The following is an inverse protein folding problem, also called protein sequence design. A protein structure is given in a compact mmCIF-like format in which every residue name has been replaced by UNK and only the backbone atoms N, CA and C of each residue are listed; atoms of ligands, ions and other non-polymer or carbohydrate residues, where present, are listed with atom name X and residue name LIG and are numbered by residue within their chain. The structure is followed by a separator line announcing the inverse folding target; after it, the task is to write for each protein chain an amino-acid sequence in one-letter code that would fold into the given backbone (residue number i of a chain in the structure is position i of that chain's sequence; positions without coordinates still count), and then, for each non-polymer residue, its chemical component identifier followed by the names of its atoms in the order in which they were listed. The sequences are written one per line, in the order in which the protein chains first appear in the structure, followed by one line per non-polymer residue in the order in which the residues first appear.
data_IF_349355831784
#
_entry.id   IF_349355831784
#
_cell.length_a   1.000
_cell.length_b   1.000
_cell.length_c   1.000
_cell.angle_alpha   90.00
_cell.angle_beta   90.00
_cell.angle_gamma   90.00
#
_symmetry.space_group_name_H-M   'P 1'
#
loop_
_entity.id
_entity.type
_entity.pdbx_description
1 polymer ?
#
# COMPACT_ATOMS: atom_id res chain seq x y z
N UNK A 1 9.91 13.25 -1.51
CA UNK A 1 10.02 14.47 -2.69
C UNK A 1 8.38 14.24 -2.92
N UNK A 2 7.33 15.26 -3.42
CA UNK A 2 6.07 15.28 -2.81
C UNK A 2 5.59 15.77 -4.22
N UNK A 3 4.43 14.95 -4.37
CA UNK A 3 3.17 15.23 -5.81
C UNK A 3 1.81 14.90 -4.95
N UNK A 4 1.07 15.82 -5.17
CA UNK A 4 -0.45 15.81 -5.58
C UNK A 4 -0.96 16.00 -6.66
N UNK A 5 -2.51 15.34 -6.66
CA UNK A 5 -3.13 15.19 -7.17
C UNK A 5 -4.55 14.84 -5.91
N UNK A 6 -5.65 15.46 -6.55
CA UNK A 6 -6.95 14.85 -5.96
C UNK A 6 -7.79 13.67 -7.02
N UNK A 7 -8.48 12.86 -5.78
CA UNK A 7 -9.60 11.79 -6.87
C UNK A 7 -10.62 11.52 -6.06
N UNK A 8 -11.94 11.75 -6.82
CA UNK A 8 -13.02 11.34 -6.14
C UNK A 8 -13.44 10.14 -5.11
N UNK A 9 -12.60 9.51 -4.82
CA UNK A 9 -12.22 8.23 -4.25
C UNK A 9 -11.26 8.65 -3.14
N UNK A 10 -10.82 9.96 -2.79
CA UNK A 10 -10.01 10.28 -1.81
C UNK A 10 -8.50 9.83 -1.89
N UNK A 11 -8.61 8.81 -2.83
CA UNK A 11 -6.77 7.72 -2.90
C UNK A 11 -6.58 8.28 -3.96
N UNK A 12 -5.02 8.82 -4.31
CA UNK A 12 -4.59 8.60 -5.58
C UNK A 12 -3.47 8.31 -6.11
N UNK A 13 -3.35 7.62 -5.72
CA UNK A 13 -1.96 6.43 -5.76
C UNK A 13 -2.01 6.09 -4.17
N UNK A 14 -1.73 4.25 -4.43
CA UNK A 14 -0.62 3.91 -3.10
C UNK A 14 0.63 3.75 -3.07
N UNK A 15 1.17 3.84 -1.83
CA UNK A 15 2.41 4.41 -1.28
C UNK A 15 2.84 2.86 -0.47
N UNK A 16 3.42 2.14 -0.98
CA UNK A 16 3.80 0.90 0.16
C UNK A 16 5.42 1.12 0.49
N UNK A 17 5.38 0.84 1.65
CA UNK A 17 6.24 1.14 2.78
C UNK A 17 6.95 0.08 3.62
N UNK A 18 7.94 -0.96 3.67
CA UNK A 18 8.61 -2.01 4.09
C UNK A 18 9.34 -2.58 3.62
N UNK A 19 10.11 -3.84 4.00
CA UNK A 19 11.22 -4.21 3.94
C UNK A 19 10.72 -6.15 3.64
N UNK A 20 9.60 -6.61 4.20
CA UNK A 20 9.13 -7.92 4.05
C UNK A 20 8.43 -8.09 2.45
N UNK A 21 8.61 -9.28 2.55
CA UNK A 21 7.79 -9.55 1.06
C UNK A 21 6.13 -9.65 1.58
N UNK A 22 5.47 -8.90 0.93
CA UNK A 22 3.97 -9.37 0.91
C UNK A 22 3.53 -10.08 0.94
N UNK A 23 2.24 -10.53 2.60
CA UNK A 23 1.14 -11.09 2.18
C UNK A 23 -0.20 -10.58 2.72
N UNK A 24 -1.10 -11.46 2.03
CA UNK A 24 -2.77 -10.61 1.84
C UNK A 24 -2.86 -10.67 3.73
N UNK A 25 -2.18 -10.87 4.29
CA UNK A 25 -2.41 -11.30 5.91
C UNK A 25 -1.39 -10.40 6.58
N UNK A 26 -0.32 -9.76 6.07
CA UNK A 26 -0.33 -8.26 6.57
C UNK A 26 -0.95 -7.36 7.11
N UNK A 27 -0.80 -6.63 8.52
CA UNK A 27 -1.21 -5.76 8.64
C UNK A 27 -1.05 -4.63 8.51
N UNK A 28 -1.42 -3.79 7.71
CA UNK A 28 -1.12 -2.59 7.42
C UNK A 28 -1.80 -1.39 8.51
N UNK A 29 -0.94 -0.13 7.99
CA UNK A 29 -2.02 1.24 8.57
C UNK A 29 -2.39 1.97 7.24
N UNK A 30 -3.45 3.06 7.05
CA UNK A 30 -3.58 3.20 6.03
C UNK A 30 -4.20 4.42 6.28
N UNK A 31 -3.73 5.56 5.33
CA UNK A 31 -3.54 7.30 5.65
C UNK A 31 -4.16 7.36 4.63
N UNK A 32 -5.94 7.99 5.04
CA UNK A 32 -6.94 8.09 3.66
C UNK A 32 -6.45 9.28 2.48
N UNK A 33 -6.77 10.33 3.06
CA UNK A 33 -6.12 11.60 2.38
C UNK A 33 -4.83 11.79 1.79
N UNK A 34 -3.86 10.91 2.03
CA UNK A 34 -2.53 10.78 1.47
C UNK A 34 -2.47 9.75 0.57
N UNK A 35 -3.17 8.43 0.46
CA UNK A 35 -2.93 7.49 -0.19
C UNK A 35 -2.12 6.70 0.09
N UNK A 36 -1.32 6.84 1.86
CA UNK A 36 -0.32 6.14 2.06
C UNK A 36 -0.71 4.21 2.81
N UNK A 37 0.04 3.67 2.67
CA UNK A 37 -0.38 2.21 2.88
C UNK A 37 1.22 1.90 3.74
N UNK A 38 1.41 1.40 4.99
CA UNK A 38 2.47 1.21 5.10
C UNK A 38 2.25 -0.25 6.30
N UNK A 39 3.24 -1.17 6.36
CA UNK A 39 3.39 -2.34 7.25
C UNK A 39 3.57 -1.56 8.62
N UNK A 40 3.00 -2.13 9.66
CA UNK A 40 2.81 -2.19 10.92
C UNK A 40 4.63 -1.65 11.44
N UNK A 41 5.31 -2.67 11.35
CA UNK A 41 6.47 -3.24 12.19
C UNK A 41 7.69 -2.32 11.75
N UNK A 42 7.76 -1.41 10.67
CA UNK A 42 8.88 -0.54 11.00
C UNK A 42 8.18 1.07 9.93
N UNK A 43 7.71 0.82 9.34
CA UNK A 43 7.20 2.21 8.24
C UNK A 43 5.97 2.55 9.16
N UNK A 44 5.18 1.90 9.86
CA UNK A 44 4.28 2.44 9.98
C UNK A 44 3.70 3.42 11.44
N UNK A 45 5.23 3.41 12.09
CA UNK A 45 4.99 3.97 13.44
C UNK A 45 5.47 5.39 12.89
N UNK A 46 6.73 5.30 12.00
CA UNK A 46 7.53 6.35 11.56
C UNK A 46 6.28 7.58 10.62
N UNK A 47 5.58 6.84 9.84
CA UNK A 47 4.79 7.45 9.06
C UNK A 47 3.76 7.72 9.89
N UNK A 48 3.38 7.05 10.60
CA UNK A 48 2.20 7.12 11.53
C UNK A 48 2.89 8.71 12.12
N UNK A 49 3.84 8.86 13.12
CA UNK A 49 4.46 9.20 13.75
C UNK A 49 4.12 11.35 12.49
N UNK A 50 4.25 11.11 11.53
CA UNK A 50 4.23 12.51 10.62
C UNK A 50 3.18 13.17 10.23
N UNK A 51 1.92 11.86 9.76
CA UNK A 51 0.57 11.75 9.63
C UNK A 51 -0.15 12.00 10.81
N UNK A 52 0.04 11.70 11.52
CA UNK A 52 -1.20 11.34 13.01
C UNK A 52 -1.56 12.99 13.14
N UNK A 53 -0.98 13.74 12.98
CA UNK A 53 -1.27 15.49 13.23
C UNK A 53 -2.77 15.86 12.50
N UNK A 54 -2.51 15.19 10.81
CA UNK A 54 -3.62 15.55 9.86
C UNK A 54 -4.74 14.50 9.47
N UNK A 55 -4.57 13.09 10.02
CA UNK A 55 -5.70 12.38 9.82
C UNK A 55 -5.55 11.34 10.62
N UNK A 56 -7.04 10.79 11.28
CA UNK A 56 -6.68 9.07 12.32
C UNK A 56 -6.45 8.32 11.18
N UNK A 57 -5.27 7.39 10.89
CA UNK A 57 -4.70 6.26 10.44
C UNK A 57 -5.98 4.97 10.58
N UNK A 58 -5.92 4.36 9.72
CA UNK A 58 -6.98 2.89 9.84
C UNK A 58 -6.11 2.08 10.08
N UNK A 59 -6.37 1.28 10.48
CA UNK A 59 -5.93 -0.75 10.63
C UNK A 59 -6.80 -1.31 9.96
N UNK A 60 -5.96 -2.07 8.74
CA UNK A 60 -6.64 -3.32 7.96
C UNK A 60 -5.55 -4.30 7.55
N UNK A 61 -5.75 -5.49 7.05
CA UNK A 61 -4.59 -6.05 6.49
C UNK A 61 -4.67 -6.00 4.59
N UNK A 62 -4.05 -6.23 4.29
CA UNK A 62 -3.08 -5.92 2.53
C UNK A 62 -4.12 -6.18 1.83
N UNK A 63 -4.68 -7.41 1.72
CA UNK A 63 -5.98 -8.16 1.10
C UNK A 63 -7.05 -6.85 1.26
N UNK A 64 -7.61 -6.98 2.26
CA UNK A 64 -8.46 -6.16 2.49
C UNK A 64 -8.77 -4.55 1.97
N UNK A 65 -7.90 -4.18 2.13
CA UNK A 65 -7.73 -2.94 1.52
C UNK A 65 -7.23 -3.19 0.46
N UNK A 66 -6.56 -3.70 -0.31
CA UNK A 66 -6.23 -4.16 -1.90
C UNK A 66 -7.78 -4.41 -2.55
N UNK A 67 -8.40 -5.24 -1.66
CA UNK A 67 -10.08 -5.59 -2.28
C UNK A 67 -10.96 -4.28 -2.26
N UNK A 68 -11.16 -3.56 -1.47
CA UNK A 68 -11.74 -2.65 -1.48
C UNK A 68 -11.37 -0.86 -2.22
N UNK A 69 -10.70 -1.91 -3.73
CA UNK A 69 -9.56 -0.68 -4.29
C UNK A 69 -10.10 -1.01 -5.51
N UNK A 70 -10.36 -0.02 -6.58
CA UNK A 70 -10.36 0.09 -8.17
C UNK A 70 -9.17 -0.58 -8.34
N UNK A 71 -9.35 -1.91 -9.47
CA UNK A 71 -8.52 -2.67 -9.86
C UNK A 71 -7.26 -1.66 -10.58
N UNK A 72 -7.89 -0.41 -11.13
CA UNK A 72 -7.51 -0.02 -12.27
C UNK A 72 -5.97 1.05 -11.63
N UNK A 73 -6.32 1.23 -10.10
CA UNK A 73 -6.02 2.25 -9.56
C UNK A 73 -4.45 2.21 -9.27
N UNK A 74 -3.37 2.97 -9.18
CA UNK A 74 -2.42 2.84 -9.58
C UNK A 74 -1.39 2.88 -8.16
N UNK A 75 -0.20 1.65 -7.80
CA UNK A 75 0.01 1.21 -6.77
C UNK A 75 1.65 1.70 -7.11
N UNK A 76 2.61 1.89 -6.16
CA UNK A 76 3.65 2.76 -5.66
C UNK A 76 4.39 1.99 -4.77
N UNK A 77 5.72 1.71 -5.20
CA UNK A 77 6.56 1.26 -3.58
C UNK A 77 8.03 1.86 -3.84
N UNK A 78 8.70 2.71 -2.92
CA UNK A 78 9.70 3.19 -3.07
C UNK A 78 10.83 2.41 -2.68
N UNK A 79 12.16 2.38 -2.73
CA UNK A 79 13.31 2.07 -1.89
C UNK A 79 12.86 1.37 -0.91
N UNK A 80 12.47 0.23 -1.10
CA UNK A 80 12.39 -0.69 -0.08
C UNK A 80 11.63 -2.12 -0.54
N UNK A 81 11.33 -3.30 0.21
CA UNK A 81 11.74 -4.52 -0.01
C UNK A 81 10.62 -5.03 -0.92
N UNK A 82 9.34 -4.48 -0.57
CA UNK A 82 8.11 -3.99 -1.94
C UNK A 82 8.39 -3.17 -3.12
N UNK A 83 9.81 -2.61 -3.19
CA UNK A 83 9.29 -1.70 -4.67
C UNK A 83 10.50 -2.93 -5.44
N UNK A 84 11.62 -3.87 -4.47
CA UNK A 84 11.84 -4.88 -5.20
C UNK A 84 10.95 -5.71 -5.58
N UNK A 85 9.80 -6.37 -4.79
CA UNK A 85 9.17 -7.33 -5.27
C UNK A 85 7.96 -6.52 -6.57
N UNK A 86 7.71 -5.48 -6.41
CA UNK A 86 6.87 -4.91 -7.70
C UNK A 86 7.72 -4.75 -8.98
N UNK A 87 8.96 -4.48 -8.73
CA UNK A 87 10.19 -4.54 -10.26
C UNK A 87 9.85 -5.91 -10.63
N UNK A 88 10.03 -7.26 -9.81
CA UNK A 88 10.13 -8.21 -10.36
C UNK A 88 8.92 -8.77 -10.84
N UNK A 89 7.99 -8.78 -10.22
CA UNK A 89 6.63 -8.85 -10.76
C UNK A 89 5.62 -8.20 -11.86
N UNK A 90 6.38 -6.92 -12.25
CA UNK A 90 5.15 -6.44 -12.88
C UNK A 90 4.44 -5.28 -12.09
N UNK A 91 4.48 -5.49 -10.88
CA UNK A 91 2.96 -4.51 -10.12
C UNK A 91 3.10 -3.21 -10.41
N UNK A 92 1.87 -3.03 -11.27
CA UNK A 92 1.63 -1.38 -11.39
C UNK A 92 0.14 -0.82 -11.14
N UNK A 93 -0.59 -1.71 -10.61
CA UNK A 93 -1.87 -1.29 -10.66
C UNK A 93 -2.35 -2.34 -9.06
N UNK A 94 -3.57 -1.84 -8.55
CA UNK A 94 -3.94 -2.53 -7.51
C UNK A 94 -4.25 -4.22 -7.89
N UNK A 95 -5.19 -4.25 -9.28
CA UNK A 95 -5.92 -5.87 -10.19
C UNK A 95 -4.26 -6.16 -10.04
N UNK A 96 -2.88 -5.79 -11.11
CA UNK A 96 -1.63 -6.36 -10.61
C UNK A 96 -1.50 -7.22 -9.47
N UNK A 97 -1.42 -6.13 -8.63
CA UNK A 97 -0.86 -6.66 -6.84
C UNK A 97 -1.71 -7.94 -6.49
N UNK A 98 -2.87 -7.84 -6.59
CA UNK A 98 -4.28 -8.72 -6.08
C UNK A 98 -3.69 -9.92 -6.90
N UNK A 99 -3.65 -10.26 -8.09
CA UNK A 99 -3.29 -11.43 -8.75
C UNK A 99 -2.15 -12.11 -8.34
N UNK A 100 -1.40 -11.09 -8.08
CA UNK A 100 0.90 -11.60 -7.58
C UNK A 100 0.44 -12.07 -6.43
N UNK A 101 -0.40 -11.92 -5.53
CA UNK A 101 -0.74 -12.51 -4.33
C UNK A 101 -1.63 -13.59 -4.10
N UNK A 102 -2.22 -13.56 -5.38
CA UNK A 102 -3.42 -14.64 -4.94
C UNK A 102 -2.52 -16.12 -5.65
N UNK A 103 -1.78 -15.74 -6.80
CA UNK A 103 -0.98 -16.82 -7.27
C UNK A 103 0.07 -17.62 -6.65
N UNK A 104 1.12 -16.42 -5.44
CA UNK A 104 2.13 -17.09 -4.02
C UNK A 104 0.91 -17.63 -3.46
N UNK A 105 0.07 -17.37 -2.95
CA UNK A 105 -0.87 -18.28 -1.59
C UNK A 105 -1.67 -19.86 -2.34
N UNK A 106 -1.30 -19.48 -3.78
CA UNK A 106 -1.90 -21.16 -4.48
C UNK A 106 -0.83 -21.87 -4.51
N UNK A 107 0.89 -21.91 -4.45
CA UNK A 107 1.65 -22.67 -4.46
C UNK A 107 1.97 -22.74 -2.84
#
# INVERSE_FOLDING_TARGET
MRLEVLSESGILGMWFYGDSRPSKSDGVIVFRLRGVACDYTECGIFIASKYATLEKPVKMTLGELLESLPKDERVYADNNGFSKFFREHGIKTVGDFLRVLEALESE
#
